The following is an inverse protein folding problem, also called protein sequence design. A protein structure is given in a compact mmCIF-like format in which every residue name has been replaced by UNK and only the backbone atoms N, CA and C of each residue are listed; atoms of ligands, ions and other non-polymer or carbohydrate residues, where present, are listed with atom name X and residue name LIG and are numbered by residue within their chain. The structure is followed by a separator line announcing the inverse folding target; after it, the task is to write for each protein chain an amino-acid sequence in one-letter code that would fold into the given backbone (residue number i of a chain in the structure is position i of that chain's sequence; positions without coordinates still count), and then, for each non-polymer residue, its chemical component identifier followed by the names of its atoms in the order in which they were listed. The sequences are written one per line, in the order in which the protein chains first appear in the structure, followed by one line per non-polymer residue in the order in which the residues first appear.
data_IF_601024215453
#
_entry.id   IF_601024215453
#
_cell.length_a   1.000
_cell.length_b   1.000
_cell.length_c   1.000
_cell.angle_alpha   90.00
_cell.angle_beta   90.00
_cell.angle_gamma   90.00
#
_symmetry.space_group_name_H-M   'P 1'
#
loop_
_entity.id
_entity.type
_entity.pdbx_description
1 polymer ?
#
# COMPACT_ATOMS: atom_id res chain seq x y z
N UNK A 1 -43.22 23.54 6.19
CA UNK A 1 -44.10 22.41 5.07
C UNK A 1 -42.94 22.28 4.01
N UNK A 2 -42.15 21.25 3.31
CA UNK A 2 -42.16 20.38 2.42
C UNK A 2 -40.71 20.02 2.69
N UNK A 3 -42.13 18.18 3.00
CA UNK A 3 -41.17 17.31 2.24
C UNK A 3 -40.91 16.83 0.86
N UNK A 4 -39.83 16.80 0.63
CA UNK A 4 -39.30 16.48 -0.36
C UNK A 4 -38.38 14.60 -0.15
N UNK A 5 -39.76 13.56 -0.57
CA UNK A 5 -39.89 12.16 -0.23
C UNK A 5 -38.17 11.86 -1.45
N UNK A 6 -37.71 12.04 -1.31
CA UNK A 6 -36.76 10.85 -1.97
C UNK A 6 -36.52 9.46 -1.81
N UNK A 7 -37.58 9.50 -3.16
CA UNK A 7 -37.56 7.77 -3.01
C UNK A 7 -36.60 6.62 -3.34
N UNK A 8 -35.47 6.76 -2.37
CA UNK A 8 -34.21 5.44 -2.60
C UNK A 8 -34.86 4.64 -3.02
N UNK A 9 -34.48 4.23 -4.29
CA UNK A 9 -34.18 3.20 -5.56
C UNK A 9 -33.12 2.32 -4.28
N UNK A 10 -33.24 1.43 -3.87
CA UNK A 10 -32.02 0.53 -3.08
C UNK A 10 -31.31 0.44 -4.42
N UNK A 11 -29.63 0.80 -4.70
CA UNK A 11 -29.00 0.08 -5.43
C UNK A 11 -29.46 -1.19 -5.46
N UNK A 12 -29.13 -2.43 -6.45
CA UNK A 12 -29.52 -3.67 -5.97
C UNK A 12 -28.17 -4.04 -5.86
N UNK A 13 -26.58 -3.89 -5.50
CA UNK A 13 -25.70 -4.04 -5.77
C UNK A 13 -25.12 -3.27 -4.47
N UNK A 14 -25.82 -3.35 -3.22
CA UNK A 14 -25.29 -3.28 -1.69
C UNK A 14 -24.14 -3.93 -1.56
N UNK A 15 -22.51 -3.53 -1.67
CA UNK A 15 -21.37 -4.61 -1.18
C UNK A 15 -21.31 -4.89 0.34
N UNK A 16 -21.80 -6.04 0.57
CA UNK A 16 -21.63 -6.31 1.89
C UNK A 16 -20.33 -6.20 2.79
N UNK A 17 -19.79 -5.23 3.54
CA UNK A 17 -18.93 -5.30 3.95
C UNK A 17 -18.67 -6.43 5.18
N UNK A 18 -17.60 -7.16 5.19
CA UNK A 18 -17.92 -8.59 5.94
C UNK A 18 -16.11 -8.20 6.73
N UNK A 19 -15.31 -8.01 6.06
CA UNK A 19 -14.11 -7.72 6.44
C UNK A 19 -13.20 -6.89 6.07
N UNK A 20 -12.85 -6.38 7.16
CA UNK A 20 -11.26 -5.44 6.14
C UNK A 20 -9.85 -6.19 7.05
N UNK A 21 -8.90 -5.31 6.41
CA UNK A 21 -7.39 -5.59 6.81
C UNK A 21 -6.43 -4.41 7.20
N UNK A 22 -5.61 -4.48 8.11
CA UNK A 22 -5.07 -3.31 8.68
C UNK A 22 -3.56 -3.37 8.70
N UNK A 23 -3.03 -2.45 8.04
CA UNK A 23 -1.32 -2.70 7.24
C UNK A 23 -0.47 -2.35 8.79
N UNK A 24 -0.72 -1.52 9.70
CA UNK A 24 0.04 -1.12 11.03
C UNK A 24 -1.09 -0.72 11.63
N UNK A 25 -0.46 -0.65 13.27
CA UNK A 25 -1.63 0.12 14.11
C UNK A 25 -1.68 1.81 14.28
N UNK A 26 -0.81 2.27 13.26
CA UNK A 26 -1.09 3.97 12.85
C UNK A 26 -1.78 4.00 12.14
N UNK A 27 -2.44 3.03 11.74
CA UNK A 27 -3.62 2.85 10.50
C UNK A 27 -5.24 2.70 11.03
N UNK A 28 -5.06 2.09 12.43
CA UNK A 28 -5.86 1.43 13.15
C UNK A 28 -6.84 2.31 13.67
N UNK A 29 -7.01 3.41 14.14
CA UNK A 29 -7.73 3.93 14.52
C UNK A 29 -9.56 4.35 14.49
N UNK A 30 -9.59 4.05 13.55
CA UNK A 30 -11.03 3.76 12.72
C UNK A 30 -11.72 2.30 13.29
N UNK A 31 -10.80 1.55 13.90
CA UNK A 31 -11.42 0.39 13.77
C UNK A 31 -12.80 0.38 14.75
N UNK A 32 -12.39 0.22 16.04
CA UNK A 32 -13.18 0.35 17.40
C UNK A 32 -14.88 1.07 16.14
N UNK A 33 -14.64 2.15 16.29
CA UNK A 33 -15.81 2.54 16.00
C UNK A 33 -16.55 2.17 14.81
N UNK A 34 -15.74 1.49 13.93
CA UNK A 34 -16.56 0.69 12.57
C UNK A 34 -16.60 -0.60 13.07
N UNK A 35 -16.36 -1.53 13.78
CA UNK A 35 -16.72 -2.74 14.23
C UNK A 35 -17.96 -2.52 15.46
N UNK A 36 -18.08 -1.43 15.76
CA UNK A 36 -19.29 -0.61 16.96
C UNK A 36 -20.77 -0.68 15.89
N UNK A 37 -20.33 -0.05 14.71
CA UNK A 37 -21.43 0.00 13.61
C UNK A 37 -21.65 -1.25 12.99
N UNK A 38 -20.76 -1.72 12.72
CA UNK A 38 -21.17 -3.19 12.10
C UNK A 38 -20.08 -4.78 12.77
N UNK A 39 -21.47 -5.02 13.51
CA UNK A 39 -21.54 -5.78 14.47
C UNK A 39 -21.14 -7.62 13.68
N UNK A 40 -19.90 -8.38 14.07
CA UNK A 40 -19.73 -9.19 13.19
C UNK A 40 -18.28 -9.19 12.09
N UNK A 41 -17.80 -7.88 11.27
CA UNK A 41 -16.52 -8.14 10.89
C UNK A 41 -15.51 -8.26 11.46
N UNK A 42 -14.56 -8.89 10.37
CA UNK A 42 -13.38 -9.69 10.89
C UNK A 42 -12.49 -8.16 10.30
N UNK A 43 -11.49 -8.29 11.55
CA UNK A 43 -10.48 -7.42 11.20
C UNK A 43 -8.87 -8.45 11.23
N UNK A 44 -8.10 -8.37 10.17
CA UNK A 44 -7.23 -8.76 10.19
C UNK A 44 -6.13 -7.99 10.26
N UNK A 45 -5.11 -8.26 11.09
CA UNK A 45 -3.92 -7.38 11.18
C UNK A 45 -2.65 -8.39 11.85
N UNK A 46 -1.48 -7.96 11.72
CA UNK A 46 -0.19 -8.52 12.38
C UNK A 46 -0.09 -8.18 13.52
N UNK A 47 -0.23 -7.34 14.06
CA UNK A 47 -0.26 -6.61 15.46
C UNK A 47 -1.28 -6.71 16.16
N UNK A 48 -1.00 -7.29 17.77
CA UNK A 48 -1.78 -7.25 18.89
C UNK A 48 -2.24 -5.73 19.09
N UNK A 49 -1.58 -4.54 18.98
CA UNK A 49 -1.84 -3.30 18.90
C UNK A 49 -2.59 -2.55 18.13
N UNK A 50 -3.24 -3.74 17.19
CA UNK A 50 -3.90 -2.88 15.98
C UNK A 50 -5.59 -3.01 17.01
N UNK A 51 -6.55 -2.15 17.18
CA UNK A 51 -7.54 -1.67 17.69
C UNK A 51 -8.40 -2.77 17.21
N UNK A 52 -9.47 -3.07 17.80
CA UNK A 52 -10.75 -4.26 17.43
C UNK A 52 -9.97 -5.29 16.53
N UNK A 53 -8.69 -6.07 16.66
CA UNK A 53 -7.85 -6.91 15.97
C UNK A 53 -9.22 -8.34 16.32
N UNK A 54 -9.69 -9.01 15.57
CA UNK A 54 -10.14 -10.56 15.55
C UNK A 54 -9.25 -11.49 14.83
N UNK A 55 -8.78 -11.08 13.95
CA UNK A 55 -7.97 -12.51 13.58
C UNK A 55 -6.57 -11.84 13.15
N UNK A 56 -5.56 -12.15 13.88
CA UNK A 56 -4.15 -11.95 13.73
C UNK A 56 -3.25 -13.28 12.21
N UNK A 57 -2.60 -12.21 11.92
CA UNK A 57 -2.31 -13.15 11.05
C UNK A 57 -0.52 -13.11 10.78
N UNK A 58 -0.02 -13.90 9.87
CA UNK A 58 1.55 -13.59 10.15
C UNK A 58 2.10 -13.93 8.47
N UNK A 59 3.32 -13.84 8.13
CA UNK A 59 3.63 -14.38 6.77
C UNK A 59 2.92 -14.98 6.21
N UNK A 60 2.59 -15.33 4.84
CA UNK A 60 2.04 -16.62 3.94
C UNK A 60 0.83 -17.16 4.52
N UNK A 61 0.30 -16.31 5.93
CA UNK A 61 -1.31 -16.60 5.63
C UNK A 61 -2.47 -16.51 4.88
N UNK A 62 -3.43 -16.80 4.56
CA UNK A 62 -4.25 -16.62 3.49
C UNK A 62 -5.35 -16.52 3.67
N UNK A 63 -6.28 -15.82 3.39
CA UNK A 63 -7.55 -15.73 3.59
C UNK A 63 -8.47 -15.48 2.40
N UNK A 64 -10.14 -15.37 2.09
CA UNK A 64 -10.67 -15.04 1.21
C UNK A 64 -12.02 -13.70 1.62
N UNK A 65 -11.63 -13.11 0.69
CA UNK A 65 -12.60 -11.70 0.60
C UNK A 65 -13.86 -11.96 -0.47
N UNK A 66 -14.99 -12.84 -0.38
CA UNK A 66 -15.60 -13.38 -1.47
C UNK A 66 -14.63 -14.15 -2.01
N UNK A 67 -14.72 -13.87 -3.96
CA UNK A 67 -13.68 -14.83 -4.44
C UNK A 67 -12.07 -14.23 -4.85
N UNK A 68 -12.12 -13.29 -3.99
CA UNK A 68 -10.34 -13.04 -4.22
C UNK A 68 -9.72 -13.70 -3.13
N UNK A 69 -8.55 -13.73 -3.45
CA UNK A 69 -7.60 -14.64 -2.50
C UNK A 69 -6.61 -13.79 -2.04
N UNK A 70 -6.57 -13.31 -0.53
CA UNK A 70 -5.36 -12.66 0.48
C UNK A 70 -4.49 -12.92 0.94
N UNK A 71 -2.84 -13.05 0.46
CA UNK A 71 -1.78 -13.17 1.01
C UNK A 71 -1.06 -12.20 1.71
N UNK A 72 -1.05 -12.68 3.11
CA UNK A 72 -0.24 -11.74 4.05
C UNK A 72 1.11 -11.93 3.61
N UNK A 73 1.95 -10.86 3.73
CA UNK A 73 3.32 -10.49 3.83
C UNK A 73 3.55 -10.15 4.36
N UNK A 74 4.08 -10.31 6.00
CA UNK A 74 4.77 -9.92 6.92
C UNK A 74 6.12 -8.78 6.54
N UNK A 75 6.26 -7.54 6.93
CA UNK A 75 7.01 -6.53 6.23
C UNK A 75 7.53 -5.72 7.07
N UNK A 76 7.99 -6.04 8.51
CA UNK A 76 8.92 -5.00 9.25
C UNK A 76 9.31 -4.57 9.22
N UNK A 77 9.32 -3.07 9.25
CA UNK A 77 10.37 -2.25 9.35
C UNK A 77 9.87 -1.17 10.16
N UNK A 78 8.93 -0.05 9.17
CA UNK A 78 8.17 0.83 9.90
C UNK A 78 7.08 0.64 10.68
N UNK A 79 6.65 -0.13 11.46
CA UNK A 79 6.39 -0.95 12.36
C UNK A 79 6.82 -2.53 12.55
N UNK A 80 7.41 -3.15 13.46
CA UNK A 80 7.66 -4.26 13.96
C UNK A 80 6.37 -4.83 12.85
N UNK A 81 5.09 -4.96 13.10
CA UNK A 81 3.34 -5.86 13.06
C UNK A 81 3.36 -5.48 11.77
N UNK A 82 4.04 -4.91 10.93
CA UNK A 82 3.04 -4.41 9.46
C UNK A 82 2.91 -5.93 8.54
N UNK A 83 1.79 -5.47 7.56
CA UNK A 83 1.54 -6.55 7.28
C UNK A 83 0.93 -5.73 5.69
N UNK A 84 2.04 -6.22 4.56
CA UNK A 84 1.24 -5.93 3.53
C UNK A 84 0.20 -7.53 2.78
N UNK A 85 -0.83 -6.64 1.82
CA UNK A 85 -2.21 -8.03 1.48
C UNK A 85 -1.59 -7.98 0.03
N UNK A 86 -1.41 -8.82 -0.49
CA UNK A 86 -1.43 -8.82 -2.15
C UNK A 86 -2.65 -9.92 -2.55
N UNK A 87 -3.70 -9.47 -3.23
CA UNK A 87 -4.91 -9.94 -3.54
C UNK A 87 -4.78 -10.44 -5.06
N UNK A 88 -5.32 -11.27 -5.53
CA UNK A 88 -5.63 -12.18 -6.67
C UNK A 88 -6.89 -12.69 -6.91
N UNK A 89 -7.07 -12.95 -8.25
CA UNK A 89 -8.61 -13.90 -8.22
C UNK A 89 -8.22 -14.77 -8.99
N UNK A 90 -8.51 -16.20 -8.75
CA UNK A 90 -7.89 -17.31 -9.57
C UNK A 90 -9.58 -17.00 -10.90
N UNK A 91 -8.64 -18.02 -12.10
CA UNK A 91 -9.26 -17.41 -13.55
C UNK A 91 -9.28 -15.78 -14.43
N UNK A 92 -8.77 -15.32 -13.61
CA UNK A 92 -9.32 -13.77 -14.03
C UNK A 92 -7.78 -13.10 -14.71
N UNK A 93 -7.74 -12.73 -15.81
CA UNK A 93 -7.13 -11.58 -16.52
C UNK A 93 -6.60 -10.09 -16.15
N UNK A 94 -7.98 -10.13 -15.10
CA UNK A 94 -7.21 -8.74 -14.08
C UNK A 94 -5.86 -8.77 -13.70
N UNK A 95 -5.31 -8.13 -13.44
CA UNK A 95 -3.41 -7.97 -13.11
C UNK A 95 -3.93 -8.09 -11.28
N UNK A 96 -2.95 -8.56 -10.58
CA UNK A 96 -3.32 -8.40 -8.92
C UNK A 96 -3.08 -7.51 -8.54
N UNK A 97 -3.48 -6.68 -6.70
CA UNK A 97 -3.11 -5.52 -6.54
C UNK A 97 -2.33 -6.26 -5.18
N UNK A 98 -1.61 -5.36 -4.47
CA UNK A 98 -1.20 -4.76 -3.39
C UNK A 98 -1.18 -3.79 -2.57
N UNK A 99 -1.71 -4.15 -1.28
CA UNK A 99 -1.94 -2.96 -0.36
C UNK A 99 -0.50 -2.95 0.36
N UNK A 100 0.14 -1.90 0.24
CA UNK A 100 1.53 -1.94 1.12
C UNK A 100 1.68 -1.20 2.04
N UNK A 101 0.69 -0.62 2.43
CA UNK A 101 0.13 0.52 3.78
C UNK A 101 1.45 1.45 3.78
N UNK A 102 2.15 1.90 4.70
CA UNK A 102 3.51 2.38 5.01
C UNK A 102 5.06 1.90 4.65
N UNK A 103 4.69 0.71 3.98
CA UNK A 103 6.10 -0.09 3.98
C UNK A 103 7.10 0.69 2.29
N UNK A 104 5.51 0.12 0.82
CA UNK A 104 6.14 0.88 -0.39
C UNK A 104 4.91 2.11 -0.56
N UNK A 105 5.38 3.13 -1.46
CA UNK A 105 4.66 4.59 -1.53
C UNK A 105 5.22 4.61 -2.90
N UNK A 106 4.28 5.45 -3.30
CA UNK A 106 4.91 5.67 -5.07
C UNK A 106 5.98 6.64 -4.91
N UNK A 107 7.11 6.01 -5.34
CA UNK A 107 8.65 6.62 -5.70
C UNK A 107 9.20 7.10 -4.06
N UNK A 108 8.81 6.06 -3.22
CA UNK A 108 9.29 6.37 -1.42
C UNK A 108 8.75 5.03 -0.87
N UNK A 109 9.55 4.83 0.51
CA UNK A 109 9.24 3.89 1.61
C UNK A 109 9.05 4.26 2.78
N UNK A 110 8.23 3.85 3.77
CA UNK A 110 7.91 4.27 5.26
C UNK A 110 9.44 4.61 6.01
N UNK A 111 9.41 5.33 7.08
CA UNK A 111 10.51 5.55 8.05
C UNK A 111 10.54 4.70 8.84
N UNK A 112 12.20 4.48 9.02
CA UNK A 112 12.27 3.26 9.93
C UNK A 112 12.20 3.52 11.48
N UNK A 113 10.74 3.56 12.03
CA UNK A 113 10.39 3.69 13.29
C UNK A 113 10.80 2.23 14.03
N UNK A 114 10.28 1.16 13.33
CA UNK A 114 10.79 0.43 14.37
C UNK A 114 11.29 -1.26 13.90
N UNK A 115 12.50 -0.56 13.04
CA UNK A 115 13.35 -1.20 12.50
C UNK A 115 14.41 -0.77 11.49
N UNK A 116 15.21 -1.84 10.70
CA UNK A 116 16.66 -1.41 10.36
C UNK A 116 16.20 -1.27 8.53
N UNK A 117 17.56 -0.82 8.16
CA UNK A 117 17.93 -0.85 6.70
C UNK A 117 17.75 -2.14 5.72
N UNK A 118 18.23 -3.00 6.30
CA UNK A 118 18.18 -4.62 6.06
C UNK A 118 16.60 -5.17 5.80
N UNK A 119 16.25 -4.97 6.91
CA UNK A 119 14.39 -5.12 6.89
C UNK A 119 13.95 -4.61 5.71
N UNK A 120 13.84 -2.79 6.33
CA UNK A 120 13.32 -2.45 4.50
C UNK A 120 13.61 -3.32 3.16
N UNK A 121 15.20 -3.42 2.98
CA UNK A 121 15.75 -3.98 1.43
C UNK A 121 14.88 -5.18 1.86
N UNK A 122 15.19 -6.00 2.58
CA UNK A 122 14.17 -7.50 2.47
C UNK A 122 12.51 -7.22 2.04
N UNK A 123 12.13 -6.45 2.57
CA UNK A 123 11.00 -6.29 2.41
C UNK A 123 10.51 -5.51 0.93
N UNK A 124 10.98 -4.74 0.58
CA UNK A 124 11.02 -3.95 -0.87
C UNK A 124 11.40 -4.96 -2.01
N UNK A 125 12.32 -5.33 -1.76
CA UNK A 125 13.77 -5.67 -2.89
C UNK A 125 13.44 -7.50 -2.91
N UNK A 126 13.32 -8.34 -2.32
CA UNK A 126 12.93 -9.73 -1.70
C UNK A 126 11.56 -10.26 -1.48
N UNK A 127 10.86 -9.25 -1.10
CA UNK A 127 9.61 -9.07 -0.97
C UNK A 127 8.16 -8.71 -2.25
N UNK A 128 8.45 -7.77 -1.87
CA UNK A 128 7.39 -7.09 -2.78
C UNK A 128 8.06 -6.75 -4.31
N UNK A 129 9.45 -6.88 -4.65
CA UNK A 129 9.96 -6.96 -5.74
C UNK A 129 10.00 -8.33 -6.78
N UNK A 130 9.61 -9.23 -5.69
CA UNK A 130 9.31 -10.88 -6.70
C UNK A 130 7.73 -11.21 -7.07
N UNK A 131 7.02 -9.80 -6.62
CA UNK A 131 5.39 -9.74 -6.84
C UNK A 131 5.42 -9.92 -8.89
N UNK A 132 4.46 -10.43 -9.19
CA UNK A 132 4.66 -9.91 -10.62
C UNK A 132 4.74 -8.74 -10.63
N UNK A 133 5.46 -8.01 -12.12
CA UNK A 133 5.44 -6.54 -12.28
C UNK A 133 4.60 -5.63 -12.50
N UNK A 134 3.20 -6.39 -13.06
CA UNK A 134 1.75 -5.75 -13.53
C UNK A 134 0.78 -5.65 -12.34
N UNK A 135 1.76 -6.46 -10.94
CA UNK A 135 0.82 -5.88 -9.56
C UNK A 135 0.24 -4.58 -9.39
N UNK A 136 -0.50 -4.18 -8.93
CA UNK A 136 -0.87 -2.90 -8.60
C UNK A 136 -0.63 -2.17 -7.54
N UNK A 137 0.02 -1.58 -7.21
CA UNK A 137 0.27 -0.58 -5.57
C UNK A 137 -0.49 0.09 -5.22
N UNK A 138 -1.40 -0.01 -4.01
CA UNK A 138 -1.88 0.85 -3.57
C UNK A 138 -1.69 1.33 -1.54
N UNK A 139 -0.90 1.88 -1.67
CA UNK A 139 -0.22 2.18 -0.46
C UNK A 139 -0.96 3.43 0.11
N UNK A 140 -0.57 3.37 1.47
CA UNK A 140 -1.27 4.34 2.67
C UNK A 140 -1.58 5.76 2.73
N UNK A 141 -0.06 6.66 2.23
CA UNK A 141 -0.44 7.67 2.05
C UNK A 141 -0.50 8.57 0.32
N UNK A 142 -1.09 9.46 0.52
CA UNK A 142 -0.73 10.78 -0.80
C UNK A 142 1.06 11.17 -1.12
N UNK A 143 1.93 10.74 -0.90
CA UNK A 143 3.30 11.46 -0.85
C UNK A 143 4.08 11.34 -1.62
N UNK A 144 3.54 11.19 -3.39
CA UNK A 144 4.39 10.68 -4.32
C UNK A 144 4.72 12.04 -4.86
N UNK A 145 4.35 13.59 -4.76
CA UNK A 145 4.89 14.42 -5.75
C UNK A 145 6.17 15.04 -4.80
N UNK A 146 6.61 14.44 -3.12
CA UNK A 146 7.02 14.63 -2.52
C UNK A 146 8.63 14.02 -2.73
N UNK A 147 8.39 12.69 -2.62
CA UNK A 147 8.75 11.32 -2.76
C UNK A 147 9.90 11.58 -3.92
N UNK A 148 8.57 11.86 -4.98
CA UNK A 148 9.64 12.33 -6.55
C UNK A 148 10.62 13.65 -6.46
N UNK A 149 10.45 14.54 -5.84
CA UNK A 149 11.27 15.33 -5.60
C UNK A 149 12.23 15.31 -4.86
N UNK A 150 12.53 14.62 -3.74
CA UNK A 150 13.41 13.52 -3.54
C UNK A 150 14.30 12.64 -4.04
N UNK A 151 13.81 11.85 -5.32
CA UNK A 151 13.84 10.67 -6.21
C UNK A 151 14.92 11.55 -6.86
N UNK A 152 14.01 12.69 -7.51
CA UNK A 152 14.68 13.42 -8.47
C UNK A 152 15.86 14.06 -8.24
N UNK A 153 16.10 14.60 -6.79
CA UNK A 153 17.63 14.84 -6.40
C UNK A 153 19.04 13.65 -6.25
N UNK A 154 18.38 12.24 -6.36
CA UNK A 154 19.11 11.25 -6.36
C UNK A 154 19.64 11.16 -7.78
N UNK A 155 18.38 10.68 -8.44
CA UNK A 155 18.68 10.58 -9.68
C UNK A 155 18.24 11.61 -10.98
N UNK A 156 18.83 12.84 -10.98
CA UNK A 156 18.43 13.86 -12.01
C UNK A 156 17.95 13.74 -13.05
N UNK A 157 18.81 13.11 -13.93
CA UNK A 157 18.83 12.42 -15.34
C UNK A 157 17.89 11.55 -15.53
N UNK A 158 17.27 10.56 -14.40
CA UNK A 158 16.36 9.68 -14.89
C UNK A 158 15.16 10.37 -15.45
N UNK A 159 14.70 10.64 -16.68
CA UNK A 159 13.92 10.71 -17.34
C UNK A 159 12.14 10.05 -16.59
N UNK A 160 12.04 8.95 -16.14
CA UNK A 160 11.09 8.47 -15.91
C UNK A 160 10.40 9.16 -14.55
N UNK A 161 11.12 9.46 -13.46
CA UNK A 161 11.24 10.16 -12.57
C UNK A 161 10.42 11.77 -12.82
N UNK A 162 11.24 12.40 -13.94
CA UNK A 162 10.85 13.71 -15.01
C UNK A 162 9.15 13.87 -14.87
N UNK A 163 9.40 12.46 -15.92
CA UNK A 163 7.69 12.51 -16.57
C UNK A 163 6.48 11.73 -15.18
N UNK A 164 7.00 11.04 -14.21
CA UNK A 164 5.73 10.68 -13.61
C UNK A 164 5.62 11.68 -12.34
N UNK A 165 6.63 12.88 -12.13
CA UNK A 165 6.72 13.89 -11.65
C UNK A 165 5.55 15.13 -12.02
N UNK A 166 5.54 15.15 -13.63
CA UNK A 166 4.51 16.07 -14.22
C UNK A 166 3.36 15.32 -14.15
N UNK A 167 3.14 14.29 -14.49
CA UNK A 167 1.62 12.97 -14.27
C UNK A 167 1.16 13.58 -12.90
N UNK A 168 2.20 13.32 -11.94
CA UNK A 168 1.58 13.73 -10.56
C UNK A 168 1.11 15.03 -10.36
N UNK A 169 1.75 15.73 -11.05
CA UNK A 169 1.39 17.82 -10.60
C UNK A 169 0.15 17.80 -11.14
N UNK A 170 0.05 16.98 -12.32
CA UNK A 170 -1.28 16.96 -13.30
C UNK A 170 -2.83 16.27 -12.61
N UNK A 171 -2.74 15.29 -12.05
CA UNK A 171 -3.34 14.40 -11.01
C UNK A 171 -3.90 15.29 -10.20
N UNK A 172 -2.87 16.20 -9.35
CA UNK A 172 -3.17 16.68 -7.62
C UNK A 172 -3.51 18.05 -8.41
N UNK A 173 -3.56 18.72 -9.29
CA UNK A 173 -4.15 19.83 -9.87
C UNK A 173 -5.88 19.24 -10.37
N UNK A 174 -6.04 18.21 -10.64
CA UNK A 174 -6.99 17.77 -10.76
C UNK A 174 -7.99 17.20 -9.96
N UNK A 175 -7.30 17.07 -8.59
CA UNK A 175 -7.73 16.72 -6.84
C UNK A 175 -7.77 14.77 -7.15
N UNK A 176 -7.26 13.94 -8.33
CA UNK A 176 -7.03 12.77 -8.52
C UNK A 176 -5.93 12.34 -7.68
N UNK A 177 -6.04 10.88 -7.15
CA UNK A 177 -5.20 10.63 -6.26
C UNK A 177 -4.44 9.88 -7.49
N UNK A 178 -2.63 9.69 -6.56
CA UNK A 178 -1.72 9.04 -7.74
C UNK A 178 -1.47 7.64 -7.70
N UNK A 179 -2.34 6.46 -6.86
CA UNK A 179 -2.46 5.38 -6.98
C UNK A 179 -3.77 5.08 -7.96
N UNK A 180 -3.30 3.43 -8.49
CA UNK A 180 -2.04 3.01 -8.00
C UNK A 180 -1.25 3.17 -8.86
N UNK A 181 0.33 2.71 -8.64
CA UNK A 181 1.63 2.47 -9.32
C UNK A 181 1.53 1.02 -9.76
N UNK A 182 2.52 0.53 -10.63
CA UNK A 182 2.75 -1.23 -10.69
C UNK A 182 4.52 -1.51 -9.85
N UNK A 183 4.17 -2.77 -9.40
CA UNK A 183 5.65 -3.06 -9.14
C UNK A 183 6.58 -2.51 -9.87
N UNK A 184 6.28 -3.00 -11.50
CA UNK A 184 7.58 -2.55 -12.37
C UNK A 184 7.51 -1.17 -12.56
N UNK A 185 6.77 -0.35 -12.13
CA UNK A 185 6.43 1.58 -12.46
C UNK A 185 7.50 1.58 -11.41
N UNK A 186 7.51 1.01 -9.98
CA UNK A 186 8.60 1.01 -8.93
C UNK A 186 9.65 1.34 -9.22
N UNK A 187 10.30 -0.03 -10.51
CA UNK A 187 11.59 0.29 -10.21
C UNK A 187 12.30 1.34 -11.34
N UNK A 188 11.62 1.51 -11.88
CA UNK A 188 11.70 2.75 -12.39
C UNK A 188 11.95 4.05 -12.12
N UNK A 189 11.58 4.54 -10.81
CA UNK A 189 11.99 5.91 -10.02
C UNK A 189 11.72 5.83 -9.03
N UNK A 190 11.67 4.47 -7.86
CA UNK A 190 11.89 4.57 -6.72
C UNK A 190 13.11 4.41 -6.37
N UNK A 191 14.07 5.48 -5.86
CA UNK A 191 15.02 4.83 -5.56
C UNK A 191 15.43 3.77 -4.23
N UNK A 192 14.18 3.73 -3.77
CA UNK A 192 14.81 2.43 -2.81
C UNK A 192 14.30 1.28 -3.48
N UNK A 193 13.56 1.22 -4.36
CA UNK A 193 13.31 -0.18 -5.36
C UNK A 193 14.27 -0.19 -6.26
N UNK A 194 15.32 0.70 -6.25
CA UNK A 194 16.59 0.80 -7.28
C UNK A 194 17.80 0.59 -6.60
N UNK A 195 17.86 0.80 -5.32
CA UNK A 195 19.12 0.29 -4.60
C UNK A 195 20.24 -0.26 -5.17
N UNK A 196 20.03 -1.62 -6.11
CA UNK A 196 20.79 -2.39 -7.17
C UNK A 196 21.44 -1.78 -8.28
N UNK A 197 21.15 -1.13 -8.40
CA UNK A 197 21.59 0.33 -9.54
C UNK A 197 22.55 0.82 -8.95
N UNK A 198 24.00 0.72 -9.90
CA UNK A 198 24.73 1.63 -9.40
C UNK A 198 24.77 3.26 -9.50
N UNK A 199 23.90 3.54 -10.29
CA UNK A 199 23.44 5.07 -10.14
C UNK A 199 22.95 5.89 -8.69
N UNK A 200 22.43 4.53 -8.06
CA UNK A 200 21.90 4.62 -6.90
C UNK A 200 22.17 4.78 -5.78
N UNK A 201 23.32 3.23 -5.60
CA UNK A 201 24.26 3.22 -4.68
C UNK A 201 25.12 3.85 -4.29
N UNK A 202 25.64 4.97 -5.26
CA UNK A 202 26.93 5.98 -5.26
C UNK A 202 26.21 7.06 -4.44
N UNK A 203 24.83 7.01 -4.19
CA UNK A 203 24.24 8.41 -3.75
C UNK A 203 23.41 8.47 -2.75
N UNK A 204 22.78 7.21 -2.77
CA UNK A 204 21.51 6.93 -1.42
C UNK A 204 22.90 6.01 -0.51
N UNK A 205 23.85 6.90 0.42
CA UNK A 205 24.86 6.11 1.67
C UNK A 205 23.21 6.10 2.69
N UNK A 206 23.02 4.84 2.89
CA UNK A 206 22.20 4.61 3.92
C UNK A 206 22.39 4.88 4.91
N UNK A 207 23.52 5.48 5.42
CA UNK A 207 24.34 5.34 7.01
C UNK A 207 23.81 7.22 7.35
N UNK A 208 23.34 7.38 7.44
CA UNK A 208 22.76 8.67 8.47
C UNK A 208 21.74 8.36 9.61
#
# INVERSE_FOLDING_TARGET
MLKQSIHARKPSNVAELKQFFVAAKDHAGGNEKLVKLMPGLTVYGGDVRVGALTQKVTHHNTFKVGSLNVKCLSMPCHTSGHICYFVTKENSTEPPAVFTGDTLFVAGCGKFFEGTADEMYKALIEVLGRLPPETRVYCGHEYTINNLKFTRHVEPNNEAIQKKLTWAKEKYVNREPTIPSTVEDEFTFNPFMRVRYREVSTRACWDQ
#
